data_IF_535767488649
#
_entry.id   IF_535767488649
#
_cell.length_a   1.000
_cell.length_b   1.000
_cell.length_c   1.000
_cell.angle_alpha   90.00
_cell.angle_beta   90.00
_cell.angle_gamma   90.00
#
_symmetry.space_group_name_H-M   'P 1'
#
loop_
_entity.id
_entity.type
_entity.pdbx_description
1 polymer ?
#
# COMPACT_ATOMS: atom_id res chain seq x y z
N UNK A 1 -8.29 16.22 -3.70
CA UNK A 1 -7.24 15.75 -5.21
C UNK A 1 -5.69 15.11 -3.97
N UNK A 2 -5.09 15.74 -3.41
CA UNK A 2 -4.21 15.40 -2.59
C UNK A 2 -4.79 14.26 -1.19
N UNK A 3 -5.99 13.95 -1.13
CA UNK A 3 -6.69 13.62 -0.62
C UNK A 3 -6.84 11.94 -1.16
N UNK A 4 -6.68 11.82 -2.51
CA UNK A 4 -6.57 11.09 -3.04
C UNK A 4 -4.97 10.13 -2.31
N UNK A 5 -3.62 10.86 -2.63
CA UNK A 5 -2.98 10.08 -2.13
C UNK A 5 -2.65 9.93 -1.30
N UNK A 6 -3.41 10.70 -0.27
CA UNK A 6 -3.56 10.46 1.64
C UNK A 6 -4.23 9.10 1.50
N UNK A 7 -5.38 8.81 0.78
CA UNK A 7 -6.06 7.39 1.00
C UNK A 7 -5.57 6.37 0.54
N UNK A 8 -4.61 6.49 -0.48
CA UNK A 8 -3.69 5.27 -0.47
C UNK A 8 -2.60 4.90 0.22
N UNK A 9 -2.11 6.31 0.90
CA UNK A 9 -1.26 6.01 1.93
C UNK A 9 -1.76 5.70 3.53
N UNK A 10 -2.88 5.64 3.38
CA UNK A 10 -3.78 5.15 4.37
C UNK A 10 -4.22 4.07 4.45
N UNK A 11 -3.85 3.44 3.17
CA UNK A 11 -4.78 1.89 2.93
C UNK A 11 -2.92 1.41 3.02
N UNK A 12 -2.37 1.71 2.52
CA UNK A 12 -0.86 0.96 2.47
C UNK A 12 -0.91 0.52 3.56
N UNK A 13 -0.93 2.06 5.47
CA UNK A 13 -0.80 1.50 6.24
C UNK A 13 -1.03 0.32 6.72
N UNK A 14 -2.41 0.67 6.82
CA UNK A 14 -3.27 -0.43 7.26
C UNK A 14 -2.96 -1.73 6.53
N UNK A 15 -3.22 -2.02 5.15
CA UNK A 15 -2.47 -3.47 5.04
C UNK A 15 -0.92 -4.06 5.27
N UNK A 16 -0.01 -2.40 5.66
CA UNK A 16 1.27 -3.43 6.18
C UNK A 16 0.81 -3.95 8.00
N UNK A 17 -0.31 -3.03 8.61
CA UNK A 17 -0.18 -4.21 9.80
C UNK A 17 -0.30 -5.07 9.63
N UNK A 18 -2.08 -5.57 8.78
CA UNK A 18 -2.48 -6.53 8.61
C UNK A 18 -1.43 -7.85 8.41
N UNK A 19 -0.10 -7.18 7.38
CA UNK A 19 0.22 -8.26 6.99
C UNK A 19 1.47 -8.96 8.53
N UNK A 20 1.56 -7.55 9.32
CA UNK A 20 2.43 -8.09 10.54
C UNK A 20 1.71 -8.87 11.17
N UNK A 21 0.23 -8.70 11.43
CA UNK A 21 -0.62 -9.69 12.27
C UNK A 21 -0.46 -11.19 11.85
N UNK A 22 -0.66 -11.42 10.36
CA UNK A 22 -0.68 -12.46 9.38
C UNK A 22 0.93 -12.95 9.68
N UNK A 23 1.94 -12.87 9.26
CA UNK A 23 3.11 -13.04 9.67
C UNK A 23 3.74 -13.65 11.17
N UNK A 24 2.75 -13.25 12.04
CA UNK A 24 2.59 -14.05 13.47
C UNK A 24 1.60 -15.08 13.54
N UNK A 25 0.61 -14.77 12.99
CA UNK A 25 -0.18 -16.19 13.06
C UNK A 25 0.06 -17.33 12.21
N UNK A 26 0.85 -17.07 11.06
CA UNK A 26 1.92 -18.03 10.27
C UNK A 26 2.65 -18.73 11.22
N UNK A 27 3.74 -17.81 11.78
CA UNK A 27 5.06 -18.50 12.87
C UNK A 27 4.32 -20.03 13.65
N UNK A 28 2.44 -19.56 14.17
CA UNK A 28 2.36 -20.68 15.17
C UNK A 28 1.45 -21.90 14.33
N UNK A 29 0.77 -21.75 13.02
CA UNK A 29 0.12 -21.94 12.18
C UNK A 29 0.49 -23.57 11.18
N UNK A 30 -0.44 -24.54 11.30
CA UNK A 30 0.62 -25.76 10.47
C UNK A 30 -0.39 -26.29 9.66
N UNK A 31 0.11 -27.39 8.29
CA UNK A 31 -0.86 -27.90 7.59
C UNK A 31 -1.51 -27.37 6.60
N UNK A 32 -2.77 -27.51 6.33
CA UNK A 32 -3.59 -26.26 5.78
C UNK A 32 -3.84 -24.73 5.61
N UNK A 33 -3.76 -24.50 7.01
CA UNK A 33 -4.02 -23.62 7.19
C UNK A 33 -2.87 -22.71 7.59
N UNK A 34 -1.51 -23.39 7.38
CA UNK A 34 -0.22 -22.01 6.76
C UNK A 34 -0.09 -21.79 5.63
N UNK A 35 -0.81 -22.88 4.16
CA UNK A 35 -0.09 -22.98 2.82
C UNK A 35 -1.76 -21.64 2.69
N UNK A 36 -2.81 -21.42 3.35
CA UNK A 36 -3.57 -20.70 3.23
C UNK A 36 -2.92 -19.34 3.53
N UNK A 37 -2.74 -18.98 4.75
CA UNK A 37 -2.01 -17.97 5.75
C UNK A 37 -0.69 -17.37 4.59
N UNK A 38 0.01 -18.62 4.40
CA UNK A 38 1.26 -17.78 3.16
C UNK A 38 0.45 -17.66 1.45
N UNK A 39 -0.58 -17.98 0.99
CA UNK A 39 -1.14 -17.37 0.19
C UNK A 39 -1.72 -15.99 0.43
N UNK A 40 -2.43 -15.85 0.94
CA UNK A 40 -2.99 -14.22 1.49
C UNK A 40 -2.27 -13.39 2.01
N UNK A 41 -0.69 -13.74 2.82
CA UNK A 41 -0.13 -12.90 2.75
C UNK A 41 0.76 -12.33 1.47
N UNK A 42 1.53 -13.28 0.34
CA UNK A 42 1.51 -13.11 -0.29
C UNK A 42 0.72 -12.09 -1.42
N UNK A 43 -0.73 -12.60 -1.92
CA UNK A 43 -1.98 -11.59 -2.09
C UNK A 43 -2.00 -10.34 -1.82
N UNK A 44 -1.43 -10.12 -0.38
CA UNK A 44 -1.71 -8.94 0.23
C UNK A 44 -0.09 -8.06 -0.22
N UNK A 45 0.61 -8.68 0.17
CA UNK A 45 2.17 -8.17 0.02
C UNK A 45 1.81 -7.53 -1.71
N UNK A 46 1.57 -8.28 -2.71
CA UNK A 46 1.31 -7.63 -3.96
C UNK A 46 0.68 -6.36 -3.83
N UNK A 47 -0.95 -6.58 -3.27
CA UNK A 47 -1.34 -5.21 -3.10
C UNK A 47 -1.03 -3.92 -3.07
N UNK A 48 0.21 -4.35 -1.38
CA UNK A 48 0.38 -3.03 -0.58
C UNK A 48 1.57 -2.81 -1.56
N UNK A 49 2.45 -3.68 -3.08
CA UNK A 49 3.28 -2.82 -3.67
C UNK A 49 2.40 -2.08 -4.57
N UNK A 50 1.05 -2.40 -4.95
CA UNK A 50 0.27 -1.67 -5.83
C UNK A 50 -0.13 0.07 -5.37
N UNK A 51 -0.36 -0.14 -3.92
CA UNK A 51 -0.85 1.16 -3.05
C UNK A 51 0.23 1.90 -3.43
N UNK A 52 1.39 1.34 -2.49
CA UNK A 52 2.23 2.39 -2.53
C UNK A 52 2.49 3.13 -3.73
N UNK A 53 3.30 2.15 -5.21
CA UNK A 53 3.36 2.74 -6.01
C UNK A 53 2.16 3.74 -6.98
N UNK A 54 0.86 3.28 -6.90
CA UNK A 54 -0.20 4.59 -7.16
C UNK A 54 0.01 5.75 -5.76
N UNK A 55 0.26 5.59 -4.60
CA UNK A 55 -0.08 6.73 -3.91
C UNK A 55 1.34 7.67 -4.24
N UNK A 56 2.66 7.25 -4.60
CA UNK A 56 3.46 7.63 -4.78
C UNK A 56 4.02 8.55 -6.45
N UNK A 57 2.82 7.74 -7.33
CA UNK A 57 2.57 8.08 -8.71
C UNK A 57 1.77 9.93 -8.17
N UNK A 58 1.28 9.58 -7.45
CA UNK A 58 -0.12 10.44 -6.94
C UNK A 58 0.45 11.63 -6.86
N UNK A 59 1.49 11.53 -5.62
CA UNK A 59 1.78 12.73 -4.90
C UNK A 59 3.17 13.44 -5.80
N UNK A 60 3.61 12.75 -6.46
CA UNK A 60 4.68 12.94 -7.66
C UNK A 60 4.24 14.15 -8.41
N UNK A 61 2.91 13.32 -9.24
CA UNK A 61 1.86 14.32 -9.46
C UNK A 61 1.44 15.69 -9.69
N UNK A 62 1.25 15.51 -8.75
CA UNK A 62 0.11 16.97 -7.76
C UNK A 62 1.55 17.97 -7.25
N UNK A 63 2.63 17.58 -6.92
CA UNK A 63 3.84 18.40 -6.60
C UNK A 63 4.65 18.61 -7.56
N UNK A 64 4.32 17.91 -8.92
CA UNK A 64 4.67 18.64 -10.59
C UNK A 64 3.40 19.57 -10.79
N UNK A 65 2.34 19.56 -10.38
CA UNK A 65 1.22 20.41 -11.23
C UNK A 65 0.95 21.64 -10.06
N UNK A 66 1.28 21.40 -8.73
CA UNK A 66 1.26 22.67 -8.23
C UNK A 66 2.86 23.50 -8.59
N UNK A 67 3.78 23.11 -8.83
CA UNK A 67 5.18 23.85 -9.36
C UNK A 67 4.77 24.57 -10.48
N UNK A 68 4.58 24.04 -11.53
CA UNK A 68 4.00 25.06 -12.74
C UNK A 68 2.98 25.58 -12.66
N UNK A 69 2.36 26.32 -11.94
CA UNK A 69 1.21 27.81 -11.85
C UNK A 69 1.85 28.63 -11.23
N UNK A 70 3.35 28.84 -11.79
CA UNK A 70 4.14 30.07 -11.71
C UNK A 70 4.89 30.17 -12.79
N UNK A 71 4.71 30.15 -13.73
CA UNK A 71 4.92 30.41 -15.47
C UNK A 71 4.62 31.26 -16.27
N UNK A 72 3.26 31.85 -16.01
CA UNK A 72 2.80 33.08 -16.85
C UNK A 72 2.89 34.21 -17.22
N UNK A 73 3.45 34.85 -17.85
CA UNK A 73 4.09 36.11 -17.90
C UNK A 73 3.11 37.50 -17.63
#
# INVERSE_FOLDING_TARGET
MERLADEYRLGADRLSERLVLLRRELRTARGETAFLLERRIETMRRELGDLRRIGGYLAGYYRQADGSGRREV
#
